data_IF_326937321667
#
_entry.id   IF_326937321667
#
_cell.length_a   1.000
_cell.length_b   1.000
_cell.length_c   1.000
_cell.angle_alpha   90.00
_cell.angle_beta   90.00
_cell.angle_gamma   90.00
#
_symmetry.space_group_name_H-M   'P 1'
#
loop_
_entity.id
_entity.type
_entity.pdbx_description
1 polymer ?
#
# COMPACT_ATOMS: atom_id res chain seq x y z
N UNK A 1 22.98 21.85 21.67
CA UNK A 1 21.74 21.67 20.94
C UNK A 1 22.24 22.82 19.88
N UNK A 2 21.88 22.41 18.35
CA UNK A 2 22.15 23.02 17.60
C UNK A 2 21.10 24.73 17.18
N UNK A 3 22.00 25.72 17.72
CA UNK A 3 21.28 27.04 17.55
C UNK A 3 21.10 27.66 16.26
N UNK A 4 20.19 27.91 15.84
CA UNK A 4 19.67 27.85 14.27
C UNK A 4 20.44 29.93 14.00
N UNK A 5 20.80 30.32 15.01
CA UNK A 5 21.73 31.80 14.86
C UNK A 5 22.88 31.53 15.22
N UNK A 6 23.55 30.55 15.08
CA UNK A 6 25.32 30.28 15.13
C UNK A 6 25.44 30.24 13.38
N UNK A 7 26.36 31.41 12.82
CA UNK A 7 26.69 30.86 11.39
C UNK A 7 27.58 29.76 11.11
N UNK A 8 27.14 29.00 10.18
CA UNK A 8 27.54 27.67 9.95
C UNK A 8 28.51 27.83 9.27
N UNK A 9 29.84 27.54 9.54
CA UNK A 9 31.28 27.61 8.78
C UNK A 9 30.93 26.82 7.27
N UNK A 10 31.61 27.43 6.52
CA UNK A 10 31.81 26.54 5.23
C UNK A 10 32.89 25.56 5.31
N UNK A 11 32.82 24.59 4.69
CA UNK A 11 34.43 23.48 4.22
C UNK A 11 35.06 24.51 3.82
N UNK A 12 36.76 23.91 4.29
CA UNK A 12 37.17 24.36 3.62
C UNK A 12 38.04 24.55 2.06
N UNK A 13 38.12 25.25 1.06
CA UNK A 13 38.28 25.02 -0.25
C UNK A 13 38.95 23.77 -0.59
N UNK A 14 38.91 22.83 -1.78
CA UNK A 14 39.78 21.66 -2.08
C UNK A 14 40.96 22.15 -2.48
N UNK A 15 41.11 23.36 -3.33
CA UNK A 15 41.97 23.82 -3.60
C UNK A 15 43.42 24.05 -2.63
N UNK A 16 42.88 24.88 -1.79
CA UNK A 16 43.48 25.09 -0.37
C UNK A 16 44.25 23.71 0.24
N UNK A 17 43.46 22.71 0.53
CA UNK A 17 43.19 21.46 0.58
C UNK A 17 44.80 20.40 -0.20
N UNK A 18 44.53 20.97 -1.03
CA UNK A 18 45.60 20.55 -2.01
C UNK A 18 46.47 20.74 -2.00
N UNK A 19 46.79 22.22 -2.29
CA UNK A 19 47.81 23.13 -2.04
C UNK A 19 48.87 22.77 -0.17
N UNK A 20 47.96 22.38 -0.01
CA UNK A 20 48.66 22.58 2.10
C UNK A 20 49.17 20.98 2.03
N UNK A 21 48.39 20.17 1.38
CA UNK A 21 49.05 18.32 0.86
C UNK A 21 50.11 18.06 0.21
N UNK A 22 50.05 19.02 -0.95
CA UNK A 22 50.85 19.03 -1.86
C UNK A 22 52.30 19.81 -1.25
N UNK A 23 52.67 20.68 -0.51
CA UNK A 23 53.57 20.94 0.19
C UNK A 23 54.12 20.35 1.08
N UNK A 24 53.26 19.44 2.04
CA UNK A 24 53.25 18.61 3.12
C UNK A 24 54.25 17.27 2.52
N UNK A 25 53.84 16.76 1.05
CA UNK A 25 54.84 16.37 0.55
C UNK A 25 55.89 16.47 -0.25
N UNK A 26 56.20 17.65 -0.46
CA UNK A 26 57.09 18.16 -0.97
C UNK A 26 58.35 18.05 -0.06
N UNK A 27 58.19 18.81 1.54
CA UNK A 27 58.41 19.01 2.65
C UNK A 27 59.18 17.46 3.45
N UNK A 28 57.89 16.39 3.14
CA UNK A 28 58.74 15.14 2.97
C UNK A 28 59.89 13.98 2.06
N UNK A 29 59.83 15.22 1.04
CA UNK A 29 60.74 14.89 -0.33
C UNK A 29 62.12 15.67 -0.05
N UNK A 30 62.34 16.72 0.49
CA UNK A 30 63.06 17.57 1.00
C UNK A 30 64.04 18.20 0.09
N UNK A 31 62.79 18.75 -0.89
CA UNK A 31 62.95 19.75 -2.05
C UNK A 31 62.45 21.26 -1.95
N UNK A 32 63.75 21.85 -1.71
CA UNK A 32 63.54 23.24 -0.88
C UNK A 32 62.79 24.06 -2.34
N UNK A 33 62.07 24.34 -2.24
CA UNK A 33 61.14 25.45 -3.41
C UNK A 33 60.70 26.85 -2.31
N UNK A 34 61.21 28.22 -3.15
CA UNK A 34 61.59 29.11 -2.61
C UNK A 34 59.75 29.18 -2.30
N UNK A 35 59.63 29.69 -0.62
CA UNK A 35 58.00 30.20 -0.77
C UNK A 35 57.98 31.58 -1.04
N UNK A 36 57.04 30.93 -2.34
CA UNK A 36 55.96 31.84 -2.88
C UNK A 36 55.31 32.24 -2.06
N UNK A 37 55.12 33.74 -1.77
CA UNK A 37 53.99 34.31 -0.47
C UNK A 37 52.85 33.81 -1.09
N UNK A 38 52.33 33.21 0.17
CA UNK A 38 51.00 32.81 -0.06
C UNK A 38 49.85 34.32 -0.12
N UNK A 39 49.39 33.57 -1.69
CA UNK A 39 48.07 35.05 -2.21
C UNK A 39 47.21 35.00 -0.87
N UNK A 40 47.15 36.56 -0.43
CA UNK A 40 46.37 37.14 0.60
C UNK A 40 44.79 36.04 0.02
N UNK A 41 44.44 35.36 1.50
CA UNK A 41 43.16 34.51 1.46
C UNK A 41 42.36 36.07 0.77
N UNK A 42 41.14 35.66 0.00
CA UNK A 42 39.98 36.41 -0.42
C UNK A 42 39.47 36.48 1.36
N UNK A 43 39.09 37.18 1.76
CA UNK A 43 37.89 37.48 2.61
C UNK A 43 37.47 36.66 3.65
N UNK A 44 37.96 36.74 5.00
CA UNK A 44 37.44 35.71 6.34
C UNK A 44 36.02 35.45 5.92
N UNK A 45 35.68 34.34 5.19
CA UNK A 45 34.71 33.11 5.12
C UNK A 45 34.91 32.28 6.02
N UNK A 46 34.58 32.23 7.63
CA UNK A 46 34.68 31.33 8.26
C UNK A 46 34.28 30.21 7.62
N UNK A 47 35.72 29.37 7.54
CA UNK A 47 36.00 28.55 7.16
C UNK A 47 36.41 27.24 7.88
N UNK A 48 35.45 25.94 7.91
CA UNK A 48 36.08 25.02 9.31
C UNK A 48 36.49 23.96 8.46
N UNK A 49 37.08 22.82 8.99
CA UNK A 49 37.47 21.46 8.71
C UNK A 49 36.74 20.65 9.15
N UNK A 50 36.18 20.87 10.49
CA UNK A 50 35.07 20.34 11.53
C UNK A 50 33.70 20.15 10.79
N UNK A 51 33.35 19.66 10.70
CA UNK A 51 31.77 19.60 10.12
C UNK A 51 30.92 18.86 11.62
N UNK A 52 29.66 19.43 12.43
CA UNK A 52 29.14 18.46 13.27
C UNK A 52 28.08 17.53 12.27
N UNK A 53 27.93 16.47 12.31
CA UNK A 53 26.82 15.54 11.95
C UNK A 53 26.12 14.61 12.50
N UNK A 54 24.81 14.65 12.29
CA UNK A 54 24.06 13.65 13.09
C UNK A 54 23.80 12.20 12.27
N UNK A 55 24.07 10.86 12.70
CA UNK A 55 24.18 9.59 12.23
C UNK A 55 23.02 9.40 13.42
N UNK A 56 21.80 8.78 12.58
CA UNK A 56 20.63 8.13 12.48
C UNK A 56 20.24 6.68 12.56
N UNK A 57 20.64 5.79 13.41
CA UNK A 57 19.92 4.18 12.61
C UNK A 57 18.46 3.93 12.62
N UNK A 58 18.61 4.07 11.28
CA UNK A 58 16.83 3.51 10.92
C UNK A 58 16.52 1.90 11.00
N UNK A 59 15.54 1.71 11.83
CA UNK A 59 15.17 0.01 12.32
C UNK A 59 13.89 0.17 12.08
N UNK A 60 13.24 -1.13 11.41
CA UNK A 60 11.96 -1.49 11.80
C UNK A 60 11.47 -1.81 12.68
N UNK A 61 10.15 -1.98 12.68
CA UNK A 61 9.50 -2.78 14.04
C UNK A 61 9.66 -3.91 14.00
N UNK A 62 10.76 -5.02 13.25
CA UNK A 62 11.46 -6.13 13.58
C UNK A 62 12.91 -6.23 14.56
N UNK A 63 13.35 -5.00 14.56
CA UNK A 63 14.85 -4.47 15.11
C UNK A 63 15.62 -4.65 13.44
N UNK A 64 15.31 -4.69 12.55
CA UNK A 64 16.30 -5.01 11.56
C UNK A 64 16.70 -3.83 11.13
N UNK A 65 17.95 -3.58 10.66
CA UNK A 65 18.47 -2.25 10.20
C UNK A 65 17.83 -2.22 8.91
N UNK A 66 17.49 -0.73 8.40
CA UNK A 66 16.61 -0.62 7.47
C UNK A 66 17.60 0.39 6.42
N UNK A 67 18.50 1.13 7.23
CA UNK A 67 19.50 1.71 6.73
C UNK A 67 19.98 3.29 7.50
N UNK A 68 20.66 4.33 7.31
CA UNK A 68 21.33 5.54 7.68
C UNK A 68 20.49 6.23 7.49
N UNK A 69 20.20 7.83 8.13
CA UNK A 69 20.14 8.95 7.86
C UNK A 69 21.24 9.68 8.57
N UNK A 70 22.13 10.33 7.79
CA UNK A 70 23.01 11.17 7.65
C UNK A 70 22.41 12.60 7.79
N UNK A 71 22.08 13.22 8.65
CA UNK A 71 22.04 14.33 8.73
C UNK A 71 23.19 15.87 9.13
N UNK A 72 23.09 16.52 7.73
CA UNK A 72 24.34 17.80 8.01
C UNK A 72 23.82 18.79 7.58
N UNK A 73 25.23 19.96 7.82
CA UNK A 73 24.59 21.86 7.38
C UNK A 73 24.70 21.34 5.69
N UNK A 74 23.77 22.26 5.26
CA UNK A 74 23.55 22.14 3.90
C UNK A 74 25.23 22.47 3.36
N UNK A 75 25.73 23.53 3.20
CA UNK A 75 27.62 23.73 2.99
C UNK A 75 28.17 22.63 2.58
N UNK A 76 28.03 21.69 3.80
CA UNK A 76 29.03 20.15 3.51
C UNK A 76 28.13 19.16 2.89
N UNK A 77 27.19 19.00 1.90
CA UNK A 77 26.09 18.66 1.84
C UNK A 77 27.22 17.50 0.21
N UNK A 78 27.81 18.56 -0.44
CA UNK A 78 28.48 18.15 -1.63
C UNK A 78 30.10 17.37 -1.41
N UNK A 79 30.20 17.77 -0.46
CA UNK A 79 32.01 17.29 0.40
C UNK A 79 31.33 15.60 0.59
N UNK A 80 30.26 15.15 1.58
CA UNK A 80 30.08 14.19 1.89
C UNK A 80 29.00 13.41 0.73
N UNK A 81 28.97 14.01 0.10
CA UNK A 81 28.13 13.44 -1.18
C UNK A 81 29.44 12.76 -2.46
N UNK A 82 30.14 13.96 -2.56
CA UNK A 82 31.41 13.33 -3.72
C UNK A 82 32.15 12.04 -3.00
N UNK A 83 32.54 12.38 -1.60
CA UNK A 83 33.35 11.62 -1.30
C UNK A 83 32.52 9.85 -0.84
N UNK A 84 31.25 10.11 -1.10
CA UNK A 84 30.78 8.67 -0.34
C UNK A 84 30.24 7.68 -1.92
N UNK A 85 29.85 8.62 -2.94
CA UNK A 85 29.90 8.33 -4.34
C UNK A 85 31.46 7.74 -4.78
N UNK A 86 32.52 8.54 -4.58
CA UNK A 86 33.79 7.66 -4.85
C UNK A 86 34.22 6.59 -4.63
N UNK A 87 33.48 6.17 -2.80
CA UNK A 87 33.87 4.87 -2.39
C UNK A 87 32.87 3.47 -2.90
N UNK A 88 32.37 3.88 -4.03
CA UNK A 88 31.17 3.49 -4.72
C UNK A 88 30.19 2.92 -4.34
N UNK A 89 29.49 4.23 -3.61
CA UNK A 89 27.92 4.32 -3.18
C UNK A 89 27.48 4.89 -4.59
N UNK A 90 25.98 4.08 -4.88
CA UNK A 90 25.06 4.43 -5.80
C UNK A 90 24.00 5.30 -5.85
N UNK A 91 24.14 6.46 -6.19
CA UNK A 91 22.57 7.22 -6.12
C UNK A 91 21.29 6.88 -6.33
N UNK A 92 20.21 6.83 -5.72
CA UNK A 92 19.34 6.75 -6.27
C UNK A 92 17.89 7.58 -6.01
N UNK A 93 16.99 7.61 -6.82
CA UNK A 93 15.62 8.58 -7.04
C UNK A 93 15.36 8.25 -6.26
N UNK A 94 13.57 8.73 -6.44
CA UNK A 94 12.25 8.67 -5.89
C UNK A 94 11.79 7.31 -5.92
N UNK A 95 11.99 6.91 -7.15
CA UNK A 95 11.45 5.41 -7.39
C UNK A 95 12.25 4.67 -6.76
N UNK A 96 13.52 4.30 -7.24
CA UNK A 96 14.17 3.34 -5.92
C UNK A 96 14.16 3.48 -4.78
N UNK A 97 13.80 4.72 -3.93
CA UNK A 97 13.32 4.98 -2.72
C UNK A 97 11.94 4.35 -2.48
N UNK A 98 11.15 4.53 -3.28
CA UNK A 98 9.81 3.76 -2.99
C UNK A 98 9.84 2.42 -3.18
N UNK A 99 10.66 1.44 -3.91
CA UNK A 99 11.20 0.75 -4.17
C UNK A 99 11.46 -0.06 -3.16
N UNK A 100 12.81 0.32 -2.31
CA UNK A 100 13.63 0.13 -1.22
C UNK A 100 12.39 -0.29 -0.20
N UNK A 101 11.73 0.58 0.23
CA UNK A 101 10.60 0.40 1.10
C UNK A 101 9.39 -0.39 0.75
N UNK A 102 9.15 -0.46 -0.44
CA UNK A 102 7.68 -1.89 -0.56
C UNK A 102 8.93 -3.17 -0.44
N UNK A 103 9.55 -3.47 -1.06
CA UNK A 103 10.67 -4.67 -0.45
C UNK A 103 10.68 -4.58 0.67
N UNK A 104 10.47 -3.49 1.68
CA UNK A 104 10.75 -4.34 3.20
C UNK A 104 9.46 -3.91 3.68
N UNK A 105 8.50 -3.75 2.98
CA UNK A 105 7.50 -3.65 3.63
C UNK A 105 6.70 -2.18 4.05
N UNK A 106 7.14 -1.62 4.15
CA UNK A 106 7.27 -0.09 4.42
C UNK A 106 6.38 0.91 3.17
N UNK A 107 5.32 1.73 3.98
CA UNK A 107 4.63 2.65 3.32
C UNK A 107 5.16 3.83 2.56
N UNK A 108 5.39 3.95 1.16
CA UNK A 108 5.80 5.10 1.05
C UNK A 108 4.64 6.49 0.80
N UNK A 109 5.20 7.64 1.51
CA UNK A 109 4.34 8.67 1.13
C UNK A 109 4.66 9.61 0.01
N UNK A 110 3.71 10.04 -1.07
CA UNK A 110 2.12 10.14 -0.53
C UNK A 110 1.10 8.90 -0.96
N UNK A 111 1.73 8.33 -1.84
CA UNK A 111 1.21 6.66 -2.31
C UNK A 111 0.79 5.67 -1.63
N UNK A 112 1.03 5.59 -0.64
CA UNK A 112 0.29 4.47 0.18
C UNK A 112 -0.32 5.36 1.39
N UNK A 113 -0.89 6.36 0.90
CA UNK A 113 -2.03 7.02 2.18
C UNK A 113 -2.90 7.17 1.65
N UNK A 114 -3.99 6.92 1.08
CA UNK A 114 -4.94 6.71 0.59
C UNK A 114 -6.34 7.73 1.40
N UNK A 115 -6.20 7.76 2.32
CA UNK A 115 -7.21 8.48 3.21
C UNK A 115 -6.24 9.74 3.30
N UNK A 116 -5.55 10.21 2.53
CA UNK A 116 -5.29 11.90 2.64
C UNK A 116 -5.36 12.66 1.61
N UNK A 117 -5.60 14.07 1.75
CA UNK A 117 -5.27 15.07 0.25
C UNK A 117 -4.21 14.62 -0.38
N UNK A 118 -2.90 14.51 0.31
CA UNK A 118 -1.87 14.16 -0.86
C UNK A 118 -2.07 13.20 -1.44
N UNK A 119 -2.38 11.79 -0.80
CA UNK A 119 -2.44 11.13 -2.18
C UNK A 119 -3.02 10.94 -3.49
N UNK A 120 -4.46 12.16 -3.13
CA UNK A 120 -5.51 12.38 -3.82
C UNK A 120 -4.62 13.30 -4.60
N UNK A 121 -4.20 14.14 -4.78
CA UNK A 121 -3.24 15.15 -5.41
C UNK A 121 -2.19 14.37 -6.36
N UNK A 122 -1.51 13.61 -5.35
CA UNK A 122 -0.61 12.48 -6.41
C UNK A 122 -1.25 11.39 -7.43
N UNK A 123 -2.43 10.90 -7.11
CA UNK A 123 -2.42 9.87 -7.95
C UNK A 123 -3.58 10.88 -9.22
N UNK A 124 -4.08 12.00 -9.15
CA UNK A 124 -4.55 12.53 -10.06
C UNK A 124 -3.48 13.12 -11.24
N UNK A 125 -2.63 13.78 -10.22
CA UNK A 125 -1.74 14.31 -11.03
C UNK A 125 -0.42 12.71 -12.12
N UNK A 126 -0.13 11.57 -11.65
CA UNK A 126 -0.24 10.71 -12.03
C UNK A 126 -0.82 10.17 -13.04
N UNK A 127 -2.41 9.87 -12.98
CA UNK A 127 -2.94 9.31 -13.59
C UNK A 127 -2.94 10.29 -15.40
N UNK A 128 -3.41 11.64 -14.92
CA UNK A 128 -2.57 12.29 -16.06
C UNK A 128 -1.65 12.28 -17.05
N UNK A 129 -0.03 12.47 -16.04
CA UNK A 129 1.04 12.02 -16.90
C UNK A 129 0.89 10.29 -17.34
N UNK A 130 0.35 9.13 -16.93
CA UNK A 130 0.02 7.61 -17.68
C UNK A 130 -1.02 8.10 -19.10
N UNK A 131 -2.00 9.09 -18.77
CA UNK A 131 -3.06 9.14 -19.52
C UNK A 131 -2.33 10.05 -21.04
N UNK A 132 -1.34 10.85 -20.80
CA UNK A 132 -0.65 11.84 -21.56
C UNK A 132 0.22 10.59 -22.13
N UNK A 133 1.09 9.92 -21.64
CA UNK A 133 2.09 8.37 -22.07
C UNK A 133 1.57 8.04 -22.89
N UNK A 134 0.24 7.38 -22.66
CA UNK A 134 -0.46 6.40 -23.90
C UNK A 134 -0.60 7.01 -24.55
N UNK A 135 -1.32 8.55 -24.82
CA UNK A 135 -1.29 8.91 -26.33
C UNK A 135 -0.70 9.24 -26.65
N UNK A 136 0.51 9.48 -26.47
CA UNK A 136 1.85 9.39 -27.66
C UNK A 136 2.07 8.13 -28.07
N UNK A 137 1.40 7.15 -27.63
CA UNK A 137 1.27 5.37 -28.76
C UNK A 137 0.51 5.48 -29.92
N UNK A 138 0.92 4.67 -30.79
CA UNK A 138 -0.36 4.90 -31.90
C UNK A 138 -1.31 3.67 -31.33
N UNK A 139 -2.43 4.09 -31.70
CA UNK A 139 -3.58 3.17 -31.46
C UNK A 139 -3.57 1.70 -31.05
N UNK A 140 -2.95 1.09 -32.53
CA UNK A 140 -2.53 -0.20 -32.41
C UNK A 140 -2.00 -1.11 -30.91
N UNK A 141 -1.18 0.05 -30.64
CA UNK A 141 -0.43 -0.82 -28.98
C UNK A 141 -1.08 0.20 -27.66
N UNK A 142 -1.64 1.30 -27.75
CA UNK A 142 -2.11 1.92 -26.91
C UNK A 142 -2.91 1.19 -26.00
N UNK A 143 -2.64 0.78 -24.04
CA UNK A 143 -3.31 0.31 -23.76
C UNK A 143 -5.29 0.59 -23.51
N UNK A 144 -5.94 0.43 -23.19
CA UNK A 144 -6.97 0.91 -22.57
C UNK A 144 -7.04 1.21 -21.71
N UNK A 145 -8.08 2.23 -21.34
CA UNK A 145 -7.60 3.33 -20.37
C UNK A 145 -8.44 2.45 -18.60
N UNK A 146 -7.69 2.74 -17.60
CA UNK A 146 -7.83 1.76 -16.19
C UNK A 146 -8.32 2.91 -15.30
N UNK A 147 -9.03 2.85 -14.17
CA UNK A 147 -8.93 4.25 -13.06
C UNK A 147 -7.89 4.25 -12.47
N UNK A 148 -7.54 5.54 -12.30
CA UNK A 148 -6.57 6.17 -11.59
C UNK A 148 -7.29 7.55 -11.23
N UNK A 149 -7.16 7.30 -9.37
CA UNK A 149 -7.31 6.33 -8.91
C UNK A 149 -7.60 5.34 -8.65
N UNK A 150 -7.38 4.74 -7.85
CA UNK A 150 -8.67 3.26 -7.72
C UNK A 150 -9.94 3.94 -7.06
N UNK A 151 -10.87 3.40 -7.57
CA UNK A 151 -12.61 3.25 -7.48
C UNK A 151 -13.15 2.57 -6.11
N UNK A 152 -12.40 3.84 -5.30
CA UNK A 152 -12.67 2.77 -3.44
C UNK A 152 -14.24 2.84 -3.40
N UNK A 153 -15.33 3.84 -3.74
CA UNK A 153 -16.73 3.78 -3.54
C UNK A 153 -17.19 2.30 -4.23
N UNK A 154 -16.65 1.61 -4.79
CA UNK A 154 -16.57 0.24 -5.22
C UNK A 154 -16.60 -0.79 -3.90
N UNK A 155 -15.72 -0.98 -3.20
CA UNK A 155 -16.08 -1.34 -2.03
C UNK A 155 -17.51 -1.51 -1.13
N UNK A 156 -18.01 -0.58 -0.90
CA UNK A 156 -18.76 0.08 -0.44
C UNK A 156 -20.25 -0.80 -0.87
N UNK A 157 -20.29 -1.02 -1.92
CA UNK A 157 -21.27 -1.76 -2.98
C UNK A 157 -21.00 -3.24 -2.46
N UNK A 158 -20.32 -3.69 -2.49
CA UNK A 158 -19.50 -5.50 -1.50
C UNK A 158 -20.56 -5.47 -0.17
N UNK A 159 -20.31 -4.27 0.29
CA UNK A 159 -20.11 -4.50 1.89
C UNK A 159 -21.81 -4.21 1.59
N UNK A 160 -22.82 -3.42 1.35
CA UNK A 160 -23.97 -3.34 1.26
C UNK A 160 -24.70 -4.90 0.75
N UNK A 161 -23.86 -5.76 0.03
CA UNK A 161 -24.42 -6.77 -1.10
C UNK A 161 -24.31 -7.99 -0.25
N UNK A 162 -23.28 -8.01 1.17
CA UNK A 162 -23.04 -8.86 1.89
C UNK A 162 -23.71 -8.54 3.28
N UNK A 163 -24.18 -7.53 3.60
CA UNK A 163 -25.35 -7.21 4.48
C UNK A 163 -27.04 -7.90 4.32
N UNK A 164 -27.37 -7.90 2.91
CA UNK A 164 -28.26 -8.56 2.47
C UNK A 164 -28.48 -9.86 2.10
N UNK A 165 -27.13 -10.36 1.93
CA UNK A 165 -26.93 -12.03 2.25
C UNK A 165 -27.34 -12.50 2.74
N UNK A 166 -27.28 -11.71 4.53
CA UNK A 166 -27.46 -12.16 5.62
C UNK A 166 -28.64 -11.90 6.49
N UNK A 167 -29.31 -10.98 5.90
CA UNK A 167 -30.85 -10.73 6.23
C UNK A 167 -31.81 -11.99 5.96
N UNK A 168 -31.52 -12.72 4.90
CA UNK A 168 -32.28 -13.77 4.17
C UNK A 168 -32.19 -15.41 5.01
N UNK A 169 -31.18 -14.91 5.99
CA UNK A 169 -30.83 -16.83 6.63
C UNK A 169 -31.41 -16.56 7.86
N UNK A 170 -32.22 -15.59 7.75
CA UNK A 170 -32.94 -15.59 9.17
C UNK A 170 -34.55 -15.85 9.14
N UNK A 171 -35.20 -15.73 8.14
CA UNK A 171 -36.42 -16.23 7.93
C UNK A 171 -36.59 -17.33 6.87
N UNK A 172 -36.71 -19.01 7.94
CA UNK A 172 -37.33 -19.90 6.93
C UNK A 172 -38.38 -20.47 6.90
N UNK A 173 -39.36 -20.30 6.37
CA UNK A 173 -40.81 -19.94 6.99
C UNK A 173 -41.77 -19.25 5.67
N UNK A 174 -42.05 -19.93 5.11
CA UNK A 174 -43.32 -20.00 3.46
C UNK A 174 -42.84 -19.72 2.32
N UNK A 175 -43.62 -20.63 1.43
CA UNK A 175 -43.54 -20.50 0.34
C UNK A 175 -44.53 -19.07 -0.10
N UNK A 176 -44.69 -18.04 -0.80
CA UNK A 176 -45.48 -17.71 -1.70
C UNK A 176 -45.13 -16.74 -2.95
N UNK A 177 -45.60 -17.25 -4.37
CA UNK A 177 -44.82 -16.75 -5.24
C UNK A 177 -45.80 -15.42 -5.57
N UNK A 178 -44.86 -14.26 -5.58
CA UNK A 178 -45.11 -13.19 -7.22
C UNK A 178 -44.01 -12.02 -6.73
N UNK A 179 -43.94 -11.31 -8.33
CA UNK A 179 -43.54 -10.45 -8.77
C UNK A 179 -42.24 -10.34 -8.88
N UNK A 180 -41.00 -11.05 -9.76
CA UNK A 180 -40.11 -10.35 -10.69
C UNK A 180 -40.75 -9.15 -11.04
N UNK A 181 -40.19 -7.84 -10.25
CA UNK A 181 -39.77 -6.60 -11.43
C UNK A 181 -40.15 -5.34 -10.37
N UNK A 182 -38.57 -4.66 -9.44
CA UNK A 182 -38.37 -3.72 -9.26
C UNK A 182 -37.00 -3.30 -9.42
N UNK A 183 -36.42 -3.47 -10.09
CA UNK A 183 -35.37 -2.13 -10.32
C UNK A 183 -35.51 -1.19 -10.23
N UNK A 184 -36.19 -0.50 -9.12
CA UNK A 184 -36.05 1.08 -9.30
C UNK A 184 -35.20 1.86 -9.16
N UNK A 185 -34.81 2.77 -10.71
CA UNK A 185 -33.90 3.58 -10.88
C UNK A 185 -33.70 4.26 -9.67
N UNK A 186 -32.62 4.43 -9.14
CA UNK A 186 -32.30 5.30 -7.73
C UNK A 186 -31.87 6.72 -8.66
N UNK A 187 -32.78 7.64 -8.68
CA UNK A 187 -32.57 8.93 -8.96
C UNK A 187 -31.48 9.43 -8.81
N UNK A 188 -30.82 9.66 -9.86
CA UNK A 188 -29.12 10.89 -9.68
C UNK A 188 -30.18 11.86 -9.08
N UNK A 189 -28.97 11.66 -7.83
CA UNK A 189 -29.12 13.37 -6.55
C UNK A 189 -28.43 14.37 -7.66
N UNK A 190 -29.83 15.61 -6.99
CA UNK A 190 -29.81 16.54 -7.64
C UNK A 190 -28.28 17.50 -7.99
N UNK A 191 -27.62 17.68 -8.87
CA UNK A 191 -26.41 18.36 -9.17
C UNK A 191 -26.48 19.91 -9.30
N UNK A 192 -26.81 20.34 -8.42
CA UNK A 192 -27.24 22.14 -7.83
C UNK A 192 -26.36 21.85 -6.49
N UNK A 193 -25.63 21.97 -6.32
CA UNK A 193 -24.80 22.88 -5.39
C UNK A 193 -23.41 23.17 -5.77
N UNK A 194 -23.24 24.96 -5.77
CA UNK A 194 -22.10 25.60 -5.98
C UNK A 194 -20.34 25.08 -5.74
N UNK A 195 -19.59 25.04 -6.97
CA UNK A 195 -18.10 24.61 -6.05
C UNK A 195 -17.48 24.88 -5.37
N UNK A 196 -17.40 25.21 -4.07
CA UNK A 196 -16.46 25.13 -2.86
C UNK A 196 -15.55 24.51 -3.34
N UNK A 197 -14.16 24.75 -3.39
CA UNK A 197 -13.18 23.92 -3.84
C UNK A 197 -12.64 23.41 -2.43
N UNK A 198 -13.07 21.82 -2.13
CA UNK A 198 -12.42 20.53 -1.52
C UNK A 198 -12.67 19.60 -2.16
N UNK A 199 -11.44 19.48 -3.01
CA UNK A 199 -11.45 17.83 -3.77
C UNK A 199 -11.86 16.89 -2.81
N UNK A 200 -12.78 16.32 -2.82
CA UNK A 200 -13.05 15.29 -1.75
C UNK A 200 -12.25 14.16 -2.03
N UNK A 201 -11.88 13.67 -0.36
CA UNK A 201 -10.67 12.39 -0.53
C UNK A 201 -11.69 11.02 -0.99
N UNK A 202 -11.26 10.41 -2.17
CA UNK A 202 -11.51 9.50 -2.94
C UNK A 202 -11.77 8.52 -2.11
N UNK A 203 -11.25 8.03 -0.62
CA UNK A 203 -11.54 7.15 0.31
C UNK A 203 -13.08 7.41 1.02
N UNK A 204 -13.80 7.16 1.12
CA UNK A 204 -15.02 7.38 1.65
C UNK A 204 -15.13 6.42 2.83
N UNK A 205 -13.60 6.34 3.94
CA UNK A 205 -13.50 6.10 4.64
C UNK A 205 -12.37 6.18 6.18
N UNK A 206 -12.11 5.90 6.53
CA UNK A 206 -11.00 5.60 7.83
C UNK A 206 -9.96 4.56 7.21
N UNK A 207 -8.89 4.67 7.20
CA UNK A 207 -7.43 3.52 7.54
C UNK A 207 -6.92 3.82 8.96
N UNK A 208 -7.22 2.37 9.51
CA UNK A 208 -6.95 2.17 10.97
C UNK A 208 -5.39 1.21 10.83
N UNK A 209 -4.29 2.21 11.04
CA UNK A 209 -3.54 2.10 11.46
C UNK A 209 -2.87 1.83 12.57
N UNK A 210 -3.42 1.99 13.53
CA UNK A 210 -2.87 1.51 15.10
C UNK A 210 -3.83 0.54 15.84
N UNK A 211 -3.76 -0.23 16.81
CA UNK A 211 -4.54 -1.28 17.18
C UNK A 211 -5.91 -0.78 18.02
N UNK A 212 -5.44 0.69 18.66
CA UNK A 212 -6.85 0.92 19.09
C UNK A 212 -7.26 2.10 18.38
N UNK A 213 -7.12 2.11 16.69
CA UNK A 213 -7.94 3.10 16.25
C UNK A 213 -9.03 1.90 15.56
N UNK A 214 -8.57 0.65 15.30
CA UNK A 214 -8.81 -0.90 14.86
C UNK A 214 -9.85 -1.49 16.40
N UNK A 215 -9.99 -0.95 17.14
CA UNK A 215 -10.50 -2.21 18.00
C UNK A 215 -11.49 -0.87 18.60
N UNK A 216 -11.44 0.32 18.22
CA UNK A 216 -12.46 1.62 18.57
C UNK A 216 -14.00 1.43 17.53
N UNK A 217 -13.32 1.06 16.28
CA UNK A 217 -13.94 0.86 15.12
C UNK A 217 -14.60 -0.73 15.56
N UNK A 218 -14.00 -1.64 16.10
CA UNK A 218 -14.56 -2.85 16.16
C UNK A 218 -15.72 -3.28 17.28
N UNK A 219 -15.41 -2.43 18.15
CA UNK A 219 -15.98 -2.28 19.28
C UNK A 219 -17.96 -1.26 19.17
N UNK A 220 -17.29 -0.63 17.64
CA UNK A 220 -18.48 0.35 17.28
C UNK A 220 -19.57 -0.08 16.50
N UNK A 221 -18.95 -1.49 16.04
CA UNK A 221 -19.71 -2.20 15.36
C UNK A 221 -20.16 -3.12 15.86
N UNK A 222 -20.13 -3.48 17.28
CA UNK A 222 -20.23 -5.01 17.62
C UNK A 222 -19.69 -6.12 17.31
N UNK A 223 -18.17 -5.76 16.39
CA UNK A 223 -17.37 -6.54 15.89
C UNK A 223 -16.48 -7.17 16.74
N UNK A 224 -16.63 -7.46 18.14
CA UNK A 224 -15.45 -7.57 18.89
C UNK A 224 -15.31 -9.01 18.49
N UNK A 225 -16.13 -9.77 18.32
CA UNK A 225 -15.97 -11.19 17.22
C UNK A 225 -15.12 -11.53 16.22
N UNK A 226 -14.80 -10.27 15.82
CA UNK A 226 -14.25 -9.99 14.44
C UNK A 226 -12.57 -10.61 14.33
N UNK A 227 -12.55 -11.89 13.14
CA UNK A 227 -10.51 -12.58 13.88
C UNK A 227 -10.08 -11.58 12.89
N UNK A 228 -9.19 -10.94 13.05
CA UNK A 228 -8.58 -9.80 12.50
C UNK A 228 -7.12 -10.08 13.06
N UNK A 229 -6.95 -10.42 14.31
CA UNK A 229 -5.65 -10.77 15.23
C UNK A 229 -4.72 -9.80 14.67
N UNK A 230 -4.34 -8.83 15.09
CA UNK A 230 -3.70 -7.67 14.72
C UNK A 230 -2.44 -7.31 15.69
N UNK A 231 -2.39 -8.43 16.79
CA UNK A 231 -1.69 -8.21 17.78
C UNK A 231 -0.73 -9.54 18.44
N UNK A 232 -0.74 -10.73 17.55
CA UNK A 232 0.08 -11.93 18.24
C UNK A 232 1.04 -11.86 17.92
N UNK A 233 2.17 -11.34 18.25
CA UNK A 233 3.23 -11.70 17.98
C UNK A 233 3.83 -13.36 18.19
N UNK A 234 3.35 -14.09 18.95
CA UNK A 234 3.89 -15.64 19.04
C UNK A 234 2.74 -15.95 18.41
N UNK A 235 3.35 -17.39 17.09
CA UNK A 235 2.23 -18.08 16.37
C UNK A 235 1.61 -19.18 17.75
N UNK A 236 2.31 -19.61 18.76
CA UNK A 236 1.82 -20.38 19.41
C UNK A 236 0.33 -19.77 20.53
N UNK A 237 0.83 -17.98 20.47
CA UNK A 237 -0.62 -17.38 21.13
C UNK A 237 -1.79 -17.45 20.35
N UNK A 238 -1.61 -17.09 18.88
CA UNK A 238 -2.48 -17.66 18.29
C UNK A 238 -2.99 -18.57 17.82
N UNK A 239 -2.45 -19.54 18.05
CA UNK A 239 -3.08 -21.18 18.09
C UNK A 239 -3.75 -21.42 19.33
N UNK A 240 -3.45 -21.24 20.04
CA UNK A 240 -3.83 -20.99 21.70
C UNK A 240 -5.18 -20.52 21.97
N UNK A 241 -5.22 -19.11 21.45
CA UNK A 241 -6.81 -18.58 21.75
C UNK A 241 -7.40 -19.13 20.28
N UNK A 242 -6.93 -19.89 19.18
CA UNK A 242 -7.90 -20.43 18.24
C UNK A 242 -8.18 -21.76 18.34
N UNK A 243 -7.22 -21.98 19.32
CA UNK A 243 -8.11 -23.66 20.25
C UNK A 243 -9.58 -23.81 21.23
N UNK A 244 -9.96 -22.53 21.52
CA UNK A 244 -10.53 -22.21 22.16
C UNK A 244 -11.97 -21.84 21.73
N UNK A 245 -12.73 -22.84 21.52
CA UNK A 245 -13.69 -23.50 20.30
C UNK A 245 -15.24 -22.63 20.92
N UNK A 246 -14.97 -22.67 22.68
CA UNK A 246 -15.87 -21.85 23.10
C UNK A 246 -16.02 -20.17 23.14
N UNK A 247 -15.46 -19.41 22.65
CA UNK A 247 -15.78 -17.89 21.80
C UNK A 247 -15.99 -17.55 21.30
N UNK A 248 -16.29 -18.37 20.08
CA UNK A 248 -16.93 -17.84 18.58
C UNK A 248 -18.39 -17.48 18.77
N UNK A 249 -18.22 -16.60 19.05
CA UNK A 249 -19.75 -15.78 19.11
C UNK A 249 -20.75 -16.15 17.59
N UNK A 250 -21.78 -16.25 17.62
CA UNK A 250 -22.37 -15.95 16.35
C UNK A 250 -23.14 -14.62 16.07
N UNK A 251 -22.30 -14.00 16.62
CA UNK A 251 -22.66 -12.52 16.44
C UNK A 251 -22.99 -11.91 15.05
N UNK A 252 -24.29 -11.57 14.76
CA UNK A 252 -24.66 -11.24 13.50
C UNK A 252 -23.84 -9.72 13.73
N UNK A 253 -23.57 -9.29 13.26
CA UNK A 253 -22.87 -7.90 13.34
C UNK A 253 -24.00 -7.05 12.05
N UNK A 254 -24.84 -6.48 13.19
CA UNK A 254 -26.02 -5.82 11.82
C UNK A 254 -25.08 -4.03 11.39
N UNK A 255 -24.22 -4.36 10.53
CA UNK A 255 -24.09 -3.51 10.20
C UNK A 255 -24.68 -1.87 9.56
N UNK A 256 -25.39 -0.93 9.86
CA UNK A 256 -25.66 0.13 9.22
C UNK A 256 -25.18 0.44 8.28
N UNK A 257 -26.23 0.76 6.75
CA UNK A 257 -25.79 1.29 6.15
C UNK A 257 -25.01 2.69 5.77
N UNK A 258 -24.74 3.23 6.86
CA UNK A 258 -24.64 4.96 6.76
C UNK A 258 -23.25 4.86 7.07
N UNK A 259 -22.65 4.16 7.55
CA UNK A 259 -21.46 4.10 8.41
C UNK A 259 -20.22 4.29 7.03
N UNK A 260 -18.73 4.76 7.88
CA UNK A 260 -17.85 5.05 7.36
C UNK A 260 -17.29 3.66 7.16
N UNK A 261 -16.35 3.36 6.10
CA UNK A 261 -15.34 1.72 5.77
C UNK A 261 -14.62 2.39 6.76
N UNK A 262 -13.47 1.21 7.12
CA UNK A 262 -12.49 1.15 7.75
C UNK A 262 -11.42 0.37 7.18
N UNK A 263 -10.66 0.46 6.30
CA UNK A 263 -9.52 0.02 5.70
C UNK A 263 -8.60 -0.33 6.23
N UNK A 264 -7.74 -1.73 6.56
CA UNK A 264 -6.38 -2.05 7.02
C UNK A 264 -5.50 -2.08 6.01
N UNK A 265 -4.40 -1.97 6.02
CA UNK A 265 -3.06 -1.72 5.42
C UNK A 265 -2.71 -3.75 5.13
N UNK A 266 -2.59 -3.61 4.44
CA UNK A 266 -2.18 -5.34 4.11
C UNK A 266 -0.79 -5.66 2.96
N UNK A 267 0.31 -6.44 3.53
CA UNK A 267 1.16 -7.05 2.83
C UNK A 267 0.38 -8.00 2.06
N UNK A 268 0.35 -8.07 0.49
CA UNK A 268 0.37 -9.44 -0.07
C UNK A 268 1.60 -10.03 -0.79
N UNK A 269 1.10 -11.19 -0.91
CA UNK A 269 2.41 -12.21 -1.57
C UNK A 269 1.64 -12.91 -2.26
N UNK A 270 2.42 -13.65 -3.53
CA UNK A 270 1.53 -14.37 -4.67
C UNK A 270 1.72 -15.48 -3.97
N UNK A 271 1.20 -16.41 -3.61
CA UNK A 271 0.90 -17.64 -2.81
C UNK A 271 1.72 -19.06 -3.76
N UNK A 272 1.52 -18.83 -5.19
CA UNK A 272 2.46 -19.40 -6.34
C UNK A 272 3.16 -18.16 -7.06
N UNK A 273 2.44 -17.91 -8.85
CA UNK A 273 3.04 -17.20 -9.58
C UNK A 273 2.04 -15.96 -10.14
N UNK A 274 2.45 -15.08 -10.27
CA UNK A 274 1.61 -13.75 -10.02
C UNK A 274 2.77 -12.37 -10.20
N UNK A 275 1.68 -11.45 -10.86
CA UNK A 275 2.88 -10.55 -10.55
C UNK A 275 1.52 -9.09 -9.85
N UNK A 276 1.41 -8.41 -9.08
CA UNK A 276 0.34 -7.61 -8.34
C UNK A 276 1.17 -6.53 -8.84
N UNK A 277 0.06 -5.69 -9.75
CA UNK A 277 0.04 -3.96 -10.31
C UNK A 277 -0.21 -3.11 -9.12
N UNK A 278 0.22 -2.20 -9.23
CA UNK A 278 -0.65 -0.95 -8.82
C UNK A 278 -1.64 -0.18 -9.54
N UNK A 279 -3.16 -0.37 -8.54
CA UNK A 279 -4.26 -0.07 -8.88
C UNK A 279 -5.60 -1.92 -9.48
N UNK A 280 -4.39 -2.48 -8.80
CA UNK A 280 -4.83 -4.33 -9.45
C UNK A 280 -6.37 -4.14 -7.81
N UNK A 281 -7.57 -5.20 -7.96
CA UNK A 281 -7.98 -5.10 -7.19
C UNK A 281 -8.15 -6.57 -6.65
N UNK A 282 -8.04 -6.35 -5.11
CA UNK A 282 -8.50 -7.58 -4.33
C UNK A 282 -9.67 -7.97 -4.27
N UNK A 283 -10.02 -9.23 -4.04
CA UNK A 283 -11.35 -9.71 -4.08
C UNK A 283 -11.43 -10.76 -3.50
N UNK A 284 -12.35 -10.66 -2.68
CA UNK A 284 -13.23 -11.99 -1.96
C UNK A 284 -13.13 -13.14 -2.44
N UNK A 285 -12.46 -14.29 -2.35
CA UNK A 285 -12.12 -15.83 -2.87
C UNK A 285 -13.34 -16.64 -2.29
N UNK A 286 -14.32 -17.35 -2.90
CA UNK A 286 -14.87 -18.42 -2.53
C UNK A 286 -13.96 -19.79 -2.19
N UNK A 287 -14.66 -20.19 -0.88
CA UNK A 287 -13.56 -21.62 -0.77
C UNK A 287 -13.24 -22.88 -1.99
N UNK A 288 -13.80 -22.61 -3.10
CA UNK A 288 -13.42 -23.78 -3.77
C UNK A 288 -12.64 -22.93 -4.73
N UNK A 289 -12.07 -21.62 -4.91
CA UNK A 289 -11.20 -20.62 -5.48
C UNK A 289 -9.99 -21.14 -5.01
N UNK A 290 -9.55 -21.22 -3.18
CA UNK A 290 -8.82 -21.32 -2.80
C UNK A 290 -8.31 -22.85 -2.90
N UNK A 291 -9.14 -24.02 -3.05
CA UNK A 291 -8.70 -25.27 -3.44
C UNK A 291 -8.17 -25.30 -4.91
N UNK A 292 -8.68 -24.78 -5.87
CA UNK A 292 -7.89 -24.69 -6.89
C UNK A 292 -6.61 -24.67 -6.97
N UNK A 293 -6.08 -23.17 -6.21
CA UNK A 293 -4.47 -23.41 -6.24
C UNK A 293 -3.97 -24.23 -5.00
N UNK A 294 -4.26 -24.70 -4.02
CA UNK A 294 -4.04 -25.34 -2.95
C UNK A 294 -4.16 -27.01 -3.22
N UNK A 295 -4.70 -27.62 -4.09
CA UNK A 295 -4.42 -29.36 -4.45
C UNK A 295 -3.41 -29.21 -5.37
N UNK A 296 -3.37 -30.40 -4.58
CA UNK A 296 -1.78 -31.38 -5.59
C UNK A 296 -1.99 -31.48 -6.58
N UNK A 297 -3.00 -31.65 -7.82
CA UNK A 297 -3.47 -31.55 -9.17
C UNK A 297 -2.40 -30.89 -9.54
N UNK A 298 -1.28 -31.63 -10.81
CA UNK A 298 -0.88 -31.06 -11.60
C UNK A 298 -2.00 -29.76 -12.62
N UNK A 299 -1.16 -28.74 -12.82
CA UNK A 299 -1.20 -27.68 -13.51
C UNK A 299 -3.03 -27.32 -14.33
N UNK A 300 -3.71 -26.71 -13.51
CA UNK A 300 -5.35 -26.50 -13.82
C UNK A 300 -4.37 -24.95 -14.66
N UNK A 301 -4.37 -25.18 -16.20
CA UNK A 301 -3.73 -24.56 -17.51
C UNK A 301 -5.03 -23.21 -16.86
N UNK A 302 -4.62 -22.41 -16.73
CA UNK A 302 -6.17 -21.26 -16.68
C UNK A 302 -6.09 -20.49 -15.30
N UNK A 303 -6.58 -21.09 -14.24
CA UNK A 303 -7.21 -20.49 -13.05
C UNK A 303 -8.17 -20.39 -13.03
N UNK A 304 -8.56 -18.85 -12.05
CA UNK A 304 -9.78 -18.48 -11.84
C UNK A 304 -9.90 -17.31 -13.65
N UNK A 305 -10.41 -17.03 -14.32
CA UNK A 305 -10.61 -15.87 -15.05
C UNK A 305 -12.37 -15.54 -15.16
N UNK A 306 -11.99 -13.62 -15.63
CA UNK A 306 -13.09 -13.24 -16.30
C UNK A 306 -13.34 -13.21 -17.75
N UNK A 307 -14.13 -13.51 -18.35
CA UNK A 307 -13.85 -13.18 -19.86
C UNK A 307 -13.35 -11.81 -20.49
N UNK A 308 -12.44 -12.17 -21.32
CA UNK A 308 -11.72 -11.17 -22.04
C UNK A 308 -12.66 -10.33 -22.30
N UNK A 309 -13.65 -9.85 -23.08
CA UNK A 309 -14.81 -8.84 -23.19
C UNK A 309 -15.21 -8.32 -21.74
N UNK A 310 -15.24 -8.96 -21.14
CA UNK A 310 -15.84 -8.22 -19.70
C UNK A 310 -14.20 -7.38 -18.92
N UNK A 311 -12.83 -7.49 -19.22
CA UNK A 311 -11.98 -7.23 -18.35
C UNK A 311 -12.02 -5.20 -19.18
N UNK A 312 -12.85 -5.15 -19.74
CA UNK A 312 -12.73 -3.38 -20.42
C UNK A 312 -13.72 -2.74 -19.98
N UNK A 313 -15.18 -3.65 -19.27
CA UNK A 313 -16.25 -2.93 -18.97
C UNK A 313 -16.22 -2.95 -17.33
N UNK A 314 -15.65 -3.98 -17.34
CA UNK A 314 -15.44 -4.37 -15.59
C UNK A 314 -15.35 -2.85 -15.03
N UNK A 315 -14.37 -1.91 -15.36
CA UNK A 315 -14.76 -0.06 -15.03
C UNK A 315 -15.00 0.91 -15.79
N UNK A 316 -16.28 1.42 -16.05
CA UNK A 316 -16.56 2.09 -17.07
C UNK A 316 -16.28 3.56 -16.97
N UNK A 317 -15.89 4.37 -17.52
CA UNK A 317 -15.91 5.50 -17.60
C UNK A 317 -16.85 6.38 -17.95
N UNK A 318 -17.85 7.39 -16.85
CA UNK A 318 -18.74 7.75 -17.36
C UNK A 318 -18.27 9.39 -17.99
N UNK A 319 -19.39 9.78 -18.22
CA UNK A 319 -19.30 11.34 -19.07
C UNK A 319 -18.77 12.37 -18.22
N UNK A 320 -19.31 12.22 -16.67
CA UNK A 320 -18.74 13.26 -15.85
C UNK A 320 -17.36 12.67 -15.04
N UNK A 321 -16.59 11.69 -15.98
CA UNK A 321 -15.16 11.18 -15.29
C UNK A 321 -15.28 10.27 -14.68
N UNK A 322 -16.24 10.02 -13.35
CA UNK A 322 -16.14 9.42 -12.52
C UNK A 322 -16.30 7.47 -13.27
N UNK A 323 -15.68 6.92 -12.25
CA UNK A 323 -15.52 5.20 -12.95
C UNK A 323 -16.69 4.83 -12.21
N UNK A 324 -17.55 3.51 -12.88
CA UNK A 324 -18.79 2.74 -12.59
C UNK A 324 -18.59 1.66 -12.58
N UNK A 325 -18.69 0.80 -11.73
CA UNK A 325 -18.48 -0.77 -11.58
C UNK A 325 -19.44 -1.14 -12.40
N UNK A 326 -19.33 -2.47 -13.43
CA UNK A 326 -20.23 -2.93 -14.10
C UNK A 326 -20.29 -4.04 -13.60
N UNK A 327 -21.24 -4.91 -13.25
CA UNK A 327 -21.41 -6.27 -12.99
C UNK A 327 -22.24 -6.63 -14.68
N UNK A 328 -21.65 -8.05 -14.90
CA UNK A 328 -21.95 -8.41 -16.07
C UNK A 328 -23.23 -9.62 -15.90
N UNK A 329 -24.67 -9.66 -16.15
CA UNK A 329 -25.65 -9.77 -16.08
C UNK A 329 -25.89 -11.39 -16.81
N UNK A 330 -24.35 -11.78 -17.19
CA UNK A 330 -24.21 -13.10 -18.20
C UNK A 330 -24.01 -13.90 -16.98
N UNK A 331 -24.78 -15.25 -16.88
CA UNK A 331 -24.58 -16.33 -15.71
C UNK A 331 -22.79 -16.89 -15.69
N UNK A 332 -22.15 -16.88 -16.58
CA UNK A 332 -20.96 -17.15 -16.91
C UNK A 332 -20.11 -16.18 -15.74
N UNK A 333 -20.21 -14.97 -16.76
CA UNK A 333 -19.55 -14.00 -16.43
C UNK A 333 -19.60 -13.16 -14.83
N UNK A 334 -21.17 -14.11 -14.42
CA UNK A 334 -21.91 -13.96 -12.52
C UNK A 334 -20.65 -15.07 -12.20
N UNK A 335 -20.39 -15.71 -12.71
CA UNK A 335 -20.36 -17.09 -11.74
C UNK A 335 -18.79 -16.93 -11.86
N UNK A 336 -17.76 -16.50 -12.62
CA UNK A 336 -16.43 -15.99 -12.95
C UNK A 336 -16.42 -14.27 -11.83
N UNK A 337 -17.10 -13.80 -11.52
CA UNK A 337 -16.98 -12.74 -10.98
C UNK A 337 -16.45 -12.50 -9.37
N UNK A 338 -15.82 -11.90 -8.93
CA UNK A 338 -15.42 -12.04 -7.36
C UNK A 338 -15.74 -10.53 -6.64
N UNK A 339 -16.05 -10.54 -6.14
CA UNK A 339 -16.46 -9.18 -5.01
C UNK A 339 -15.11 -8.32 -4.69
N UNK A 340 -14.85 -6.99 -5.15
CA UNK A 340 -13.79 -6.52 -4.54
C UNK A 340 -13.81 -5.83 -3.02
N UNK A 341 -12.87 -6.21 -2.95
CA UNK A 341 -12.74 -6.10 -0.92
C UNK A 341 -12.11 -4.78 -0.95
N UNK A 342 -11.04 -4.50 -1.90
CA UNK A 342 -9.98 -3.55 -1.84
C UNK A 342 -9.07 -3.21 -2.72
N UNK A 343 -7.99 -2.46 -2.65
CA UNK A 343 -6.96 -1.90 -3.91
C UNK A 343 -5.71 -2.51 -3.36
N UNK A 344 -4.85 -2.27 -4.54
CA UNK A 344 -3.71 -2.44 -4.10
C UNK A 344 -3.17 -1.12 -4.53
N UNK A 345 -2.21 -0.15 -3.89
CA UNK A 345 -1.37 1.04 -4.08
C UNK A 345 -0.29 0.84 -4.35
N UNK A 346 1.04 -0.07 -4.36
CA UNK A 346 1.67 -0.11 -4.69
C UNK A 346 1.89 -1.90 -4.90
N UNK A 347 2.57 -1.93 -5.99
CA UNK A 347 1.88 -2.73 -6.81
C UNK A 347 4.22 -3.99 -6.64
N UNK A 348 4.15 -5.06 -6.94
CA UNK A 348 5.37 -5.70 -7.13
C UNK A 348 6.52 -4.88 -7.77
N UNK A 349 7.53 -4.51 -7.24
CA UNK A 349 9.05 -4.48 -7.67
C UNK A 349 9.52 -5.61 -8.55
N UNK A 350 9.58 -5.16 -9.97
CA UNK A 350 10.48 -5.88 -10.82
C UNK A 350 11.81 -6.17 -10.26
N UNK A 351 11.96 -7.71 -10.25
CA UNK A 351 13.51 -8.06 -10.06
C UNK A 351 13.82 -7.93 -8.47
N UNK A 352 12.74 -7.75 -7.44
CA UNK A 352 12.91 -8.23 -5.90
C UNK A 352 13.19 -9.55 -6.29
N UNK A 353 13.65 -10.43 -5.36
CA UNK A 353 13.38 -11.88 -4.83
C UNK A 353 12.87 -12.15 -4.01
N UNK A 354 11.77 -11.00 -3.25
CA UNK A 354 10.84 -11.02 -2.19
C UNK A 354 9.67 -10.47 -2.58
N UNK A 355 9.02 -10.15 -3.88
CA UNK A 355 7.82 -9.61 -4.27
C UNK A 355 6.68 -9.79 -2.96
N UNK A 356 6.40 -8.48 -2.65
CA UNK A 356 5.40 -8.10 -1.54
C UNK A 356 4.48 -6.96 -2.33
N UNK A 357 3.30 -6.99 -2.38
CA UNK A 357 2.61 -5.80 -2.60
C UNK A 357 1.57 -4.90 -1.24
N UNK A 358 1.52 -3.75 -2.07
CA UNK A 358 0.87 -2.95 -0.57
C UNK A 358 -0.90 -3.12 -1.36
N UNK A 359 -1.48 -2.91 -0.45
CA UNK A 359 -3.02 -3.37 -0.55
C UNK A 359 -4.05 -1.92 0.73
N UNK A 360 -4.39 -2.04 0.48
CA UNK A 360 -6.03 -1.71 1.31
C UNK A 360 -7.13 -2.14 1.05
N UNK A 361 -7.89 -3.16 2.37
CA UNK A 361 -8.71 -3.54 2.12
C UNK A 361 -9.59 -3.35 3.74
N UNK A 362 -10.54 -3.70 3.24
CA UNK A 362 -11.94 -3.00 4.09
C UNK A 362 -11.95 -4.34 5.44
N UNK A 363 -12.13 -4.06 6.56
CA UNK A 363 -11.66 -4.13 7.82
C UNK A 363 -12.91 -5.68 8.11
N UNK A 364 -14.15 -5.57 7.96
CA UNK A 364 -15.13 -6.02 8.11
C UNK A 364 -15.27 -7.49 6.99
N UNK A 365 -14.97 -7.00 6.14
CA UNK A 365 -14.76 -8.19 4.53
C UNK A 365 -13.83 -9.12 5.00
N UNK A 366 -12.39 -8.51 5.00
CA UNK A 366 -11.17 -9.13 5.77
C UNK A 366 -11.57 -10.44 6.63
N UNK A 367 -12.19 -9.86 7.84
CA UNK A 367 -12.49 -10.74 9.07
C UNK A 367 -13.60 -11.77 8.95
N UNK A 368 -14.82 -11.28 7.76
CA UNK A 368 -15.54 -12.82 7.35
C UNK A 368 -14.47 -13.35 6.58
N UNK A 369 -14.01 -13.10 5.64
CA UNK A 369 -13.24 -14.31 5.32
C UNK A 369 -12.00 -15.25 5.95
N UNK A 370 -11.78 -14.49 6.82
CA UNK A 370 -10.67 -15.13 8.03
C UNK A 370 -11.76 -16.12 8.64
N UNK A 371 -12.38 -15.85 8.75
CA UNK A 371 -13.85 -16.41 9.69
C UNK A 371 -14.02 -18.16 9.06
N UNK A 372 -14.46 -17.57 7.50
CA UNK A 372 -14.72 -18.65 7.31
C UNK A 372 -14.11 -19.75 6.43
N UNK A 373 -12.69 -18.83 5.73
CA UNK A 373 -11.35 -20.08 5.83
C UNK A 373 -11.13 -20.36 7.40
N UNK A 374 -11.19 -20.46 8.22
CA UNK A 374 -11.16 -21.14 9.42
C UNK A 374 -11.82 -22.40 10.03
N UNK A 375 -13.33 -21.56 9.55
CA UNK A 375 -14.21 -22.73 9.58
C UNK A 375 -14.34 -23.73 8.79
N UNK A 376 -14.19 -23.41 7.69
CA UNK A 376 -14.14 -24.63 6.44
C UNK A 376 -13.26 -25.31 6.04
N UNK A 377 -12.03 -24.44 6.10
CA UNK A 377 -10.35 -25.05 5.93
C UNK A 377 -10.31 -26.33 6.78
N UNK A 378 -9.79 -27.32 5.67
CA UNK A 378 -8.68 -28.28 6.59
C UNK A 378 -7.96 -28.04 7.86
N UNK A 379 -7.57 -28.53 8.39
CA UNK A 379 -6.39 -27.46 9.92
C UNK A 379 -5.17 -27.69 8.99
N UNK A 380 -5.13 -28.65 8.25
CA UNK A 380 -3.66 -28.36 7.32
C UNK A 380 -3.08 -27.37 6.87
N UNK A 381 -4.39 -26.50 6.33
CA UNK A 381 -4.36 -25.82 5.14
C UNK A 381 -4.84 -24.54 5.82
N UNK A 382 -5.06 -24.42 7.32
CA UNK A 382 -5.40 -23.50 7.85
C UNK A 382 -3.95 -22.40 7.95
N UNK A 383 -4.33 -21.07 7.73
CA UNK A 383 -3.08 -19.91 7.64
C UNK A 383 -3.58 -19.10 8.60
N UNK A 384 -2.17 -18.75 8.90
CA UNK A 384 -1.88 -16.94 9.81
C UNK A 384 -2.45 -15.51 8.78
N UNK A 385 -2.00 -16.05 7.72
CA UNK A 385 -2.30 -14.73 6.67
C UNK A 385 -3.70 -15.08 6.26
N UNK A 386 -4.65 -14.94 5.53
CA UNK A 386 -5.93 -14.91 4.83
C UNK A 386 -5.40 -14.92 3.05
N UNK A 387 -5.83 -15.82 2.64
CA UNK A 387 -6.33 -16.35 1.34
C UNK A 387 -7.08 -15.14 0.38
N UNK A 388 -6.56 -14.44 -0.60
CA UNK A 388 -7.24 -13.44 -1.44
C UNK A 388 -7.19 -13.60 -2.80
N UNK A 389 -7.98 -13.34 -3.83
CA UNK A 389 -7.74 -13.03 -5.22
C UNK A 389 -7.21 -11.53 -5.45
N UNK A 390 -6.60 -11.58 -6.31
CA UNK A 390 -5.84 -10.34 -6.84
C UNK A 390 -5.71 -10.48 -8.51
N UNK A 391 -6.65 -9.53 -8.92
CA UNK A 391 -6.46 -9.07 -10.33
C UNK A 391 -6.29 -7.76 -10.96
N UNK A 392 -5.03 -7.76 -11.41
CA UNK A 392 -4.68 -6.53 -13.07
C UNK A 392 -5.81 -6.08 -13.17
N UNK A 393 -6.29 -4.90 -13.29
CA UNK A 393 -7.51 -4.41 -14.67
C UNK A 393 -7.24 -4.49 -15.73
N UNK A 394 -5.59 -4.85 -16.63
CA UNK A 394 -5.95 -5.03 -17.87
C UNK A 394 -5.45 -6.68 -17.98
N UNK A 395 -6.05 -7.19 -17.00
CA UNK A 395 -6.03 -8.86 -16.87
C UNK A 395 -7.27 -9.08 -16.24
N UNK A 396 -7.67 -10.52 -17.33
CA UNK A 396 -8.78 -11.19 -16.75
C UNK A 396 -8.04 -12.22 -15.87
N UNK A 397 -7.38 -12.73 -15.26
CA UNK A 397 -6.67 -13.38 -14.53
C UNK A 397 -6.71 -13.50 -13.15
N UNK A 398 -7.62 -14.16 -12.37
CA UNK A 398 -6.92 -13.86 -10.80
C UNK A 398 -6.02 -14.14 -10.32
N UNK A 399 -5.19 -14.38 -9.71
CA UNK A 399 -4.03 -15.14 -9.06
C UNK A 399 -4.31 -15.27 -7.53
N UNK A 400 -3.60 -16.00 -6.69
CA UNK A 400 -4.01 -16.66 -5.15
C UNK A 400 -3.08 -15.52 -4.46
N UNK A 401 -3.52 -14.62 -3.67
CA UNK A 401 -2.77 -13.81 -2.49
C UNK A 401 -2.67 -14.49 -1.30
N UNK A 402 -1.73 -14.42 -0.60
CA UNK A 402 -1.65 -14.65 0.97
C UNK A 402 -1.74 -12.54 1.55
N UNK A 403 -2.58 -12.54 2.46
CA UNK A 403 -2.86 -11.15 3.05
C UNK A 403 -2.21 -11.37 4.38
N UNK A 404 -1.65 -10.25 4.64
CA UNK A 404 -1.13 -10.30 6.20
C UNK A 404 -1.29 -8.26 6.59
N UNK A 405 -2.17 -8.47 7.30
CA UNK A 405 -2.85 -7.50 8.43
C UNK A 405 -1.66 -6.75 8.66
N UNK A 406 -1.18 -5.60 8.91
CA UNK A 406 -0.51 -4.49 9.46
C UNK A 406 -0.81 -3.58 9.76
N UNK A 407 0.01 -3.27 11.47
CA UNK A 407 -0.56 -1.93 11.83
C UNK A 407 0.89 -1.45 12.05
N UNK A 408 0.89 0.10 11.95
CA UNK A 408 2.23 0.81 12.22
C UNK A 408 2.51 0.89 13.82
N UNK A 409 1.51 1.30 14.95
CA UNK A 409 1.90 1.47 16.23
C UNK A 409 1.83 -0.21 16.65
N UNK A 410 2.98 -0.43 17.44
CA UNK A 410 2.86 -1.38 18.78
C UNK A 410 2.80 -1.35 19.53
N UNK A 411 2.23 -2.05 20.94
CA UNK A 411 2.16 -0.92 22.32
C UNK A 411 3.54 -0.92 22.81
N UNK A 412 4.49 -1.12 22.32
CA UNK A 412 5.93 -1.29 22.80
C UNK A 412 6.45 0.29 22.37
N UNK A 413 5.50 0.79 21.21
CA UNK A 413 6.40 2.25 21.09
C UNK A 413 5.91 3.48 21.67
N UNK A 414 4.63 3.01 22.68
CA UNK A 414 4.45 4.12 23.56
C UNK A 414 5.01 3.85 24.69
N UNK A 415 5.59 3.48 24.95
CA UNK A 415 6.96 2.92 26.13
C UNK A 415 7.93 4.32 26.44
N UNK A 416 7.92 5.21 25.45
CA UNK A 416 9.12 6.27 24.86
C UNK A 416 8.37 7.77 25.08
N UNK A 417 7.38 7.56 25.34
CA UNK A 417 6.53 8.85 25.82
C UNK A 417 6.64 9.45 27.07
#
# INVERSE_FOLDING_TARGET
MWDANSRMCLPVEESILCLEKHHSRMDLVCLDYPKAGMPKTPTELQSSRCCPTLLLENRNSKGLLMGWSLILPLSWARVFWISIISKGAHAIGLQEKRWVACDVGLPDFPSDFPDCNAYSYFMVAEGANIKQNAEKLPPSVRPFKVPIPSPWNVVRATVHKGLLAMGDMQHCGDEVMADRNSLSNSKCCDCNTKPHSSLVNSLDGIVARTSCVLTDFLSEIHGDCLLLFPGFQNKTGILEFMMDENKFGNGGSQITSDRKLCYLRVLLHAYKEGVFEEGAVVCAPVLGDILLWTSRSENIEGGLQIPQSSVRSYFKQQLCGNWEFQISQDPVSRGSHRWPIGFVTTGFVRGSKKPVAEAFCEATLLARLRQEQWKRMPEKQRRTEIYVLVRNLRSSAYRLGLATIVLEQQVDDVGFL
#
